data_IF_563726690920
#
_entry.id   IF_563726690920
#
_cell.length_a   1.000
_cell.length_b   1.000
_cell.length_c   1.000
_cell.angle_alpha   90.00
_cell.angle_beta   90.00
_cell.angle_gamma   90.00
#
_symmetry.space_group_name_H-M   'P 1'
#
loop_
_entity.id
_entity.type
_entity.pdbx_description
1 polymer ?
#
# COMPACT_ATOMS: atom_id res chain seq x y z
N UNK A 1 61.96 10.59 -11.09
CA UNK A 1 61.68 9.88 -10.57
C UNK A 1 60.14 9.67 -10.32
N UNK A 2 59.33 8.95 -10.52
CA UNK A 2 57.53 9.26 -10.15
C UNK A 2 57.02 7.66 -9.56
N UNK A 3 57.17 8.27 -8.41
CA UNK A 3 56.73 6.50 -7.33
C UNK A 3 55.47 6.17 -7.98
N UNK A 4 54.98 5.01 -8.22
CA UNK A 4 53.91 4.65 -8.77
C UNK A 4 52.78 4.05 -7.74
N UNK A 5 51.33 5.30 -7.77
CA UNK A 5 50.61 5.07 -6.07
C UNK A 5 50.25 3.80 -6.53
N UNK A 6 50.37 3.37 -4.98
CA UNK A 6 49.83 2.20 -4.80
C UNK A 6 48.93 1.88 -4.86
N UNK A 7 47.86 0.52 -5.37
CA UNK A 7 47.26 -0.17 -5.80
C UNK A 7 46.19 -0.86 -4.96
N UNK A 8 46.64 -0.55 -3.62
CA UNK A 8 45.80 -0.72 -2.76
C UNK A 8 45.01 0.17 -1.97
N UNK A 9 45.72 1.57 -2.25
CA UNK A 9 44.84 2.90 -1.83
C UNK A 9 43.86 2.93 -2.76
N UNK A 10 43.83 2.40 -3.83
CA UNK A 10 42.89 3.12 -5.03
C UNK A 10 41.85 1.86 -4.75
N UNK A 11 41.64 0.81 -4.55
CA UNK A 11 40.83 -0.61 -4.08
C UNK A 11 39.91 -0.01 -2.71
N UNK A 12 40.81 0.65 -1.65
CA UNK A 12 39.99 1.08 -0.50
C UNK A 12 39.12 2.01 -0.73
N UNK A 13 39.43 3.24 -1.53
CA UNK A 13 38.94 4.48 -1.65
C UNK A 13 37.39 4.12 -2.84
N UNK A 14 37.39 2.92 -3.51
CA UNK A 14 36.27 2.46 -4.26
C UNK A 14 35.57 1.87 -3.93
N UNK A 15 35.87 0.90 -2.28
CA UNK A 15 34.38 0.39 -1.79
C UNK A 15 33.91 1.49 -0.74
N UNK A 16 34.48 2.36 -0.21
CA UNK A 16 34.26 3.07 0.50
C UNK A 16 32.98 4.32 -0.10
N UNK A 17 33.50 4.28 -1.18
CA UNK A 17 32.83 5.12 -1.93
C UNK A 17 31.68 4.47 -2.35
N UNK A 18 31.22 3.50 -2.63
CA UNK A 18 30.46 2.45 -2.93
C UNK A 18 29.20 2.59 -2.20
N UNK A 19 29.91 1.94 -0.95
CA UNK A 19 29.20 2.02 0.79
C UNK A 19 28.28 2.93 1.07
N UNK A 20 28.90 4.48 0.90
CA UNK A 20 28.59 6.11 0.94
C UNK A 20 27.51 5.96 0.10
N UNK A 21 27.31 5.68 -1.00
CA UNK A 21 26.51 5.71 -1.97
C UNK A 21 25.50 4.85 -1.94
N UNK A 22 25.52 3.62 -1.25
CA UNK A 22 24.38 2.31 -1.34
C UNK A 22 23.75 3.12 -0.01
N UNK A 23 23.99 3.71 1.03
CA UNK A 23 23.76 4.11 2.28
C UNK A 23 22.88 5.26 2.41
N UNK A 24 22.93 6.57 1.23
CA UNK A 24 22.63 7.53 0.72
C UNK A 24 21.64 6.95 0.38
N UNK A 25 21.79 6.18 -1.10
CA UNK A 25 20.45 5.31 -2.09
C UNK A 25 18.96 5.03 -0.66
N UNK A 26 19.45 4.16 0.59
CA UNK A 26 18.83 3.84 1.75
C UNK A 26 18.16 4.48 2.18
N UNK A 27 18.94 5.55 2.74
CA UNK A 27 18.33 6.26 3.23
C UNK A 27 17.19 7.62 2.96
N UNK A 28 17.42 7.82 1.22
CA UNK A 28 16.22 7.86 0.55
C UNK A 28 15.36 7.87 0.14
N UNK A 29 15.11 6.39 0.13
CA UNK A 29 14.23 5.16 -0.27
C UNK A 29 13.44 5.60 0.92
N UNK A 30 13.94 5.37 2.24
CA UNK A 30 13.13 5.34 3.89
C UNK A 30 12.81 6.50 3.96
N UNK A 31 13.06 8.15 3.58
CA UNK A 31 12.24 9.38 3.46
C UNK A 31 11.31 9.40 2.36
N UNK A 32 11.87 8.57 1.40
CA UNK A 32 10.69 8.35 0.29
C UNK A 32 9.51 7.84 0.27
N UNK A 33 9.99 6.56 1.13
CA UNK A 33 8.70 5.80 1.82
C UNK A 33 7.88 6.34 2.51
N UNK A 34 8.35 7.29 3.81
CA UNK A 34 7.67 7.97 5.01
C UNK A 34 6.70 8.50 4.33
N UNK A 35 7.50 9.83 3.36
CA UNK A 35 6.86 10.90 2.84
C UNK A 35 5.92 11.21 1.61
N UNK A 36 5.69 9.59 0.67
CA UNK A 36 4.62 9.30 -0.30
C UNK A 36 3.92 8.85 0.23
N UNK A 37 3.77 7.56 1.36
CA UNK A 37 3.09 7.03 2.44
C UNK A 37 1.91 8.20 3.41
N UNK A 38 2.97 9.22 3.70
CA UNK A 38 1.57 9.89 4.72
C UNK A 38 1.74 11.11 3.76
N UNK A 39 1.77 11.16 2.89
CA UNK A 39 0.81 12.08 1.47
C UNK A 39 -0.41 11.22 0.99
N UNK A 40 -0.27 10.04 1.31
CA UNK A 40 -1.29 9.39 0.46
C UNK A 40 -2.17 8.96 1.69
N UNK A 41 -1.86 9.12 2.96
CA UNK A 41 -2.72 8.80 4.04
C UNK A 41 -3.46 9.90 4.81
N UNK A 42 -2.85 11.08 4.51
CA UNK A 42 -3.44 12.45 5.14
C UNK A 42 -4.40 12.19 4.51
N UNK A 43 -4.43 12.34 3.09
CA UNK A 43 -5.59 12.83 2.17
C UNK A 43 -6.62 11.23 1.94
N UNK A 44 -6.02 10.41 2.44
CA UNK A 44 -7.29 9.35 2.19
C UNK A 44 -8.17 9.09 3.04
N UNK A 45 -8.08 9.82 4.32
CA UNK A 45 -9.47 10.14 5.31
C UNK A 45 -9.44 11.85 5.17
N UNK A 46 -8.74 12.90 4.60
CA UNK A 46 -9.28 13.80 4.36
C UNK A 46 -9.75 14.53 3.17
N UNK A 47 -9.82 13.69 1.93
CA UNK A 47 -10.13 14.36 0.97
C UNK A 47 -11.83 14.08 0.86
N UNK A 48 -12.15 12.88 0.97
CA UNK A 48 -13.41 12.26 1.15
C UNK A 48 -14.23 13.08 1.97
N UNK A 49 -14.11 13.71 2.84
CA UNK A 49 -14.51 14.51 4.26
C UNK A 49 -14.67 16.25 3.49
N UNK A 50 -13.49 16.01 2.55
CA UNK A 50 -13.73 17.98 1.92
C UNK A 50 -14.69 17.57 0.86
N UNK A 51 -14.93 16.37 -0.03
CA UNK A 51 -15.70 16.20 -1.17
C UNK A 51 -17.33 16.49 -0.52
N UNK A 52 -17.50 15.47 0.66
CA UNK A 52 -18.80 15.94 1.34
C UNK A 52 -18.73 17.55 1.74
N UNK A 53 -18.13 17.73 2.13
CA UNK A 53 -18.10 19.38 2.19
C UNK A 53 -18.48 20.57 1.12
N UNK A 54 -17.88 19.68 0.04
CA UNK A 54 -18.00 20.76 -1.58
C UNK A 54 -19.19 20.69 -1.79
N UNK A 55 -20.37 19.57 -1.07
CA UNK A 55 -21.54 19.29 -1.87
C UNK A 55 -21.50 18.09 -2.42
N UNK A 56 -20.60 17.13 -2.24
CA UNK A 56 -20.77 15.77 -2.99
C UNK A 56 -21.24 14.90 -1.60
N UNK A 57 -22.19 13.86 -2.28
CA UNK A 57 -22.48 13.10 -1.23
C UNK A 57 -21.62 11.71 -1.25
N UNK A 58 -21.65 10.93 -0.17
CA UNK A 58 -20.65 9.84 0.45
C UNK A 58 -20.35 8.79 -1.00
N UNK A 59 -21.14 8.51 -2.44
CA UNK A 59 -20.92 8.20 -3.40
C UNK A 59 -19.63 9.42 -3.90
N UNK A 60 -19.32 10.41 -4.33
CA UNK A 60 -18.75 11.39 -4.91
C UNK A 60 -17.40 11.10 -3.61
N UNK A 61 -17.47 11.19 -2.69
CA UNK A 61 -16.26 10.88 -1.59
C UNK A 61 -15.52 9.40 -2.05
N UNK A 62 -16.31 8.66 -2.29
CA UNK A 62 -15.85 7.02 -2.30
C UNK A 62 -15.27 7.12 -3.72
N UNK A 63 -15.82 7.74 -4.74
CA UNK A 63 -15.63 8.02 -6.18
C UNK A 63 -13.98 8.60 -6.20
N UNK A 64 -13.23 9.41 -5.38
CA UNK A 64 -12.49 10.22 -5.13
C UNK A 64 -11.25 9.04 -5.04
N UNK A 65 -10.90 8.33 -3.89
CA UNK A 65 -10.32 7.40 -3.75
C UNK A 65 -10.49 6.25 -4.65
N UNK A 66 -11.43 5.59 -5.35
CA UNK A 66 -12.07 4.73 -6.15
C UNK A 66 -10.52 5.30 -7.18
N UNK A 67 -11.28 6.47 -7.77
CA UNK A 67 -10.53 7.45 -9.01
C UNK A 67 -8.68 7.81 -8.80
N UNK A 68 -8.20 7.47 -7.69
CA UNK A 68 -6.60 7.67 -7.14
C UNK A 68 -6.34 5.98 -7.36
N UNK A 69 -6.85 5.09 -6.85
CA UNK A 69 -6.52 3.79 -6.54
C UNK A 69 -6.48 3.01 -8.47
N UNK A 70 -7.77 3.26 -9.26
CA UNK A 70 -7.97 3.03 -10.59
C UNK A 70 -6.87 3.32 -11.13
N UNK A 71 -6.31 4.73 -11.24
CA UNK A 71 -4.46 5.43 -11.72
C UNK A 71 -3.69 4.70 -10.99
N UNK A 72 -3.74 4.50 -10.18
CA UNK A 72 -2.50 3.95 -9.22
C UNK A 72 -2.39 2.38 -10.08
N UNK A 73 -3.46 1.93 -10.25
CA UNK A 73 -3.68 0.20 -10.73
C UNK A 73 -3.33 0.81 -12.51
N UNK A 74 -3.42 1.94 -12.93
CA UNK A 74 -3.21 1.75 -14.89
C UNK A 74 -2.02 2.20 -15.05
N UNK A 75 -1.49 2.70 -13.71
CA UNK A 75 0.07 3.33 -14.29
C UNK A 75 1.33 1.95 -14.28
N UNK A 76 0.81 1.03 -13.18
CA UNK A 76 1.98 0.17 -12.43
C UNK A 76 2.48 -1.02 -13.72
N UNK A 77 1.64 -1.22 -14.67
CA UNK A 77 2.18 -1.81 -16.06
C UNK A 77 3.83 -0.93 -16.66
N UNK A 78 3.51 0.08 -16.77
CA UNK A 78 4.03 1.32 -17.60
C UNK A 78 5.38 1.97 -16.95
N UNK A 79 5.54 1.13 -15.48
CA UNK A 79 7.10 1.55 -14.69
C UNK A 79 8.02 0.87 -14.97
N UNK A 80 8.10 0.14 -15.37
CA UNK A 80 9.63 -0.72 -16.34
C UNK A 80 10.01 -0.10 -17.28
N UNK A 81 8.81 0.03 -18.01
CA UNK A 81 9.23 1.17 -18.87
C UNK A 81 10.09 2.89 -18.75
N UNK A 82 8.74 3.26 -18.11
CA UNK A 82 9.26 4.72 -17.24
C UNK A 82 10.88 4.47 -16.84
N UNK A 83 11.25 3.66 -15.82
CA UNK A 83 12.21 3.45 -14.73
C UNK A 83 13.56 3.21 -16.02
N UNK A 84 13.34 1.99 -17.19
CA UNK A 84 14.20 2.45 -18.44
C UNK A 84 14.79 4.05 -18.78
N UNK A 85 13.32 4.31 -19.00
CA UNK A 85 13.78 5.69 -19.49
C UNK A 85 14.11 6.65 -18.89
N UNK A 86 13.58 6.98 -17.82
CA UNK A 86 13.71 8.30 -16.82
C UNK A 86 15.04 8.03 -16.03
N UNK A 87 15.64 6.78 -15.56
CA UNK A 87 16.38 6.54 -14.74
C UNK A 87 15.54 6.29 -13.00
N UNK A 88 16.28 5.74 -12.05
CA UNK A 88 15.68 5.81 -11.15
C UNK A 88 14.99 6.75 -9.96
N UNK A 89 16.15 8.10 -9.98
CA UNK A 89 16.01 9.32 -9.75
C UNK A 89 15.00 9.97 -10.13
N UNK A 90 14.84 10.52 -11.62
CA UNK A 90 14.40 11.04 -11.99
C UNK A 90 12.57 10.14 -12.08
N UNK A 91 12.67 8.90 -12.05
CA UNK A 91 11.42 8.81 -12.22
C UNK A 91 10.44 8.41 -10.35
N UNK A 92 11.42 8.44 -9.01
CA UNK A 92 10.64 9.07 -7.94
C UNK A 92 10.66 10.18 -7.89
N UNK A 93 11.49 11.05 -8.56
CA UNK A 93 11.25 12.75 -8.43
C UNK A 93 9.91 12.89 -9.31
N UNK A 94 9.75 12.31 -10.17
CA UNK A 94 8.36 12.56 -10.77
C UNK A 94 7.06 11.75 -10.34
N UNK A 95 7.53 11.00 -9.83
CA UNK A 95 6.40 10.50 -8.75
C UNK A 95 6.02 10.97 -7.44
N UNK A 96 6.77 11.53 -6.77
CA UNK A 96 6.38 12.65 -5.65
C UNK A 96 6.02 13.92 -6.46
N UNK A 97 6.61 14.44 -7.46
CA UNK A 97 5.65 16.03 -8.07
C UNK A 97 4.41 15.30 -8.52
N UNK A 98 4.01 14.20 -9.35
CA UNK A 98 2.28 14.03 -9.56
C UNK A 98 1.32 13.74 -8.45
N UNK A 99 2.28 12.98 -6.99
CA UNK A 99 1.69 12.99 -5.63
C UNK A 99 1.09 14.72 -4.90
N UNK A 100 2.33 14.94 -4.98
CA UNK A 100 2.47 16.21 -4.24
C UNK A 100 1.86 17.75 -4.73
N UNK A 101 1.98 18.19 -5.94
CA UNK A 101 1.65 19.66 -6.95
C UNK A 101 0.22 19.22 -6.84
N UNK A 102 -0.68 18.37 -7.39
CA UNK A 102 -1.88 18.01 -7.30
C UNK A 102 -2.75 18.58 -5.97
N UNK A 103 -1.97 18.15 -4.99
CA UNK A 103 -2.50 18.29 -3.75
C UNK A 103 -2.32 19.77 -3.41
N UNK A 104 -1.82 20.90 -3.88
CA UNK A 104 -1.82 22.27 -4.07
C UNK A 104 -2.71 23.08 -4.25
N UNK A 105 -3.31 22.37 -5.78
CA UNK A 105 -4.57 22.41 -6.32
C UNK A 105 -5.54 22.49 -5.90
N UNK A 106 -5.97 21.41 -4.89
CA UNK A 106 -7.18 21.10 -3.97
C UNK A 106 -8.47 22.30 -3.78
N UNK A 107 -7.58 23.13 -3.02
CA UNK A 107 -8.28 24.33 -2.56
C UNK A 107 -9.02 24.92 -3.61
N UNK A 108 -8.51 25.35 -4.83
CA UNK A 108 -9.26 26.07 -5.90
C UNK A 108 -9.92 24.78 -6.91
N UNK A 109 -10.26 23.97 -6.77
CA UNK A 109 -11.01 22.45 -7.08
C UNK A 109 -12.33 22.95 -6.95
N UNK A 110 -13.37 23.53 -7.46
CA UNK A 110 -14.80 23.97 -6.86
C UNK A 110 -15.73 22.83 -7.22
N UNK A 111 -15.47 21.51 -8.42
CA UNK A 111 -16.27 20.65 -8.78
C UNK A 111 -15.76 19.53 -8.53
N UNK A 112 -16.61 18.09 -8.46
CA UNK A 112 -16.38 16.90 -8.27
C UNK A 112 -15.31 16.08 -9.45
N UNK A 113 -15.90 16.93 -10.36
CA UNK A 113 -15.08 16.55 -11.65
C UNK A 113 -13.64 16.84 -11.44
N UNK A 114 -12.83 18.03 -11.19
CA UNK A 114 -11.76 18.60 -10.91
C UNK A 114 -11.15 17.84 -9.27
N UNK A 115 -12.10 17.69 -8.34
CA UNK A 115 -11.56 16.88 -7.50
C UNK A 115 -10.72 15.33 -7.80
N UNK A 116 -11.54 14.51 -8.90
CA UNK A 116 -11.34 13.68 -9.36
C UNK A 116 -9.85 13.52 -10.53
N UNK A 117 -10.06 14.55 -11.11
CA UNK A 117 -8.67 14.66 -11.75
C UNK A 117 -7.88 15.28 -11.52
N UNK A 118 -7.65 15.82 -10.34
CA UNK A 118 -6.04 15.62 -9.31
C UNK A 118 -6.44 14.45 -8.82
N UNK A 119 -7.35 13.75 -7.92
CA UNK A 119 -7.07 12.47 -7.61
C UNK A 119 -6.12 11.41 -8.32
N UNK A 120 -6.77 11.66 -9.87
CA UNK A 120 -6.27 10.53 -10.96
C UNK A 120 -4.46 11.36 -11.06
N UNK A 121 -4.63 12.17 -11.30
CA UNK A 121 -3.15 12.87 -11.46
C UNK A 121 -2.28 11.89 -9.94
N UNK A 122 -2.87 12.53 -8.87
CA UNK A 122 -1.89 11.80 -7.62
C UNK A 122 -2.01 10.36 -7.68
N UNK A 123 -2.73 9.66 -8.16
CA UNK A 123 -3.17 7.87 -8.03
C UNK A 123 -1.58 7.55 -8.88
N UNK A 124 -2.24 8.58 -10.43
CA UNK A 124 -0.23 7.89 -10.93
C UNK A 124 0.77 8.21 -10.42
N UNK A 125 1.05 9.17 -9.49
CA UNK A 125 2.15 9.43 -8.88
C UNK A 125 2.47 8.34 -7.56
N UNK A 126 1.02 7.95 -7.36
CA UNK A 126 1.17 7.15 -5.92
C UNK A 126 1.21 5.53 -7.24
N UNK A 127 1.21 5.30 -7.57
CA UNK A 127 1.50 3.85 -8.52
C UNK A 127 3.03 4.03 -9.04
N UNK A 128 3.43 5.03 -9.44
CA UNK A 128 4.69 5.35 -9.64
C UNK A 128 5.88 4.67 -8.40
N UNK A 129 5.34 5.34 -7.66
CA UNK A 129 6.16 5.64 -6.18
C UNK A 129 5.87 4.37 -5.42
N UNK A 130 4.72 3.54 -5.35
CA UNK A 130 4.94 2.25 -4.78
C UNK A 130 5.56 1.35 -5.10
N UNK A 131 5.81 0.99 -6.74
CA UNK A 131 6.30 0.37 -7.24
C UNK A 131 8.06 0.73 -7.23
N UNK A 132 8.27 1.74 -7.40
CA UNK A 132 9.83 2.42 -7.37
C UNK A 132 10.48 2.14 -6.06
N UNK A 133 9.63 2.39 -4.99
CA UNK A 133 10.17 2.38 -3.46
C UNK A 133 10.77 0.78 -3.38
N UNK A 134 9.45 -0.55 -3.71
CA UNK A 134 10.32 -1.50 -3.14
C UNK A 134 10.87 -2.08 -4.19
N UNK A 135 11.66 -1.96 -5.85
CA UNK A 135 12.22 -2.12 -6.52
C UNK A 135 13.21 -1.78 -6.00
N UNK A 136 13.30 -0.35 -6.26
CA UNK A 136 14.72 0.44 -6.05
C UNK A 136 15.12 -0.16 -4.13
N UNK A 137 14.88 -0.23 -3.33
CA UNK A 137 15.12 -0.72 -2.19
C UNK A 137 15.42 -2.04 -2.09
N UNK A 138 15.50 -3.13 -2.73
CA UNK A 138 15.40 -4.43 -3.02
C UNK A 138 16.40 -4.57 -3.72
N UNK A 139 16.84 -3.78 -4.40
CA UNK A 139 18.31 -3.84 -5.79
C UNK A 139 18.91 -3.44 -4.76
N UNK A 140 19.04 -2.31 -3.53
CA UNK A 140 19.90 -1.78 -3.07
C UNK A 140 21.04 -2.93 -2.32
N UNK A 141 20.22 -4.09 -1.75
CA UNK A 141 21.12 -5.24 -0.85
C UNK A 141 21.14 -6.54 -1.68
N UNK A 142 22.29 -7.41 -1.08
CA UNK A 142 22.40 -8.55 -1.75
C UNK A 142 20.69 -9.83 -1.24
N UNK A 143 20.93 -10.35 -1.18
CA UNK A 143 20.05 -11.39 -1.29
C UNK A 143 20.08 -11.32 0.55
N UNK A 144 20.89 -11.51 0.98
CA UNK A 144 20.85 -11.65 2.55
C UNK A 144 20.55 -10.64 3.63
N UNK A 145 20.49 -9.58 2.88
CA UNK A 145 20.37 -8.55 3.71
C UNK A 145 19.16 -7.88 2.47
N UNK A 146 18.17 -8.23 1.62
CA UNK A 146 16.89 -7.59 2.11
C UNK A 146 15.56 -7.85 2.45
N UNK A 147 15.70 -8.84 3.09
CA UNK A 147 14.60 -8.89 4.09
C UNK A 147 14.55 -7.78 5.76
N UNK A 148 15.90 -7.46 5.54
CA UNK A 148 16.21 -6.19 6.98
C UNK A 148 15.77 -4.54 6.45
N UNK A 149 16.35 -5.00 4.86
CA UNK A 149 16.01 -2.98 4.10
C UNK A 149 14.30 -3.10 3.79
N UNK A 150 13.64 -4.45 3.57
CA UNK A 150 12.18 -4.43 3.72
C UNK A 150 11.27 -4.02 4.86
N UNK A 151 12.18 -4.81 5.85
CA UNK A 151 11.58 -4.45 6.97
C UNK A 151 11.45 -2.70 7.55
N UNK A 152 12.85 -2.42 7.18
CA UNK A 152 13.27 -0.77 7.49
C UNK A 152 12.14 -0.03 6.60
N UNK A 153 11.86 -0.04 5.30
CA UNK A 153 11.14 0.07 4.61
C UNK A 153 9.41 0.09 4.73
N UNK A 154 9.40 -1.03 5.08
CA UNK A 154 8.09 -1.27 5.91
C UNK A 154 7.68 -0.51 7.30
N UNK A 155 8.79 -0.35 8.05
CA UNK A 155 8.70 0.41 8.95
C UNK A 155 8.66 1.96 9.06
N UNK A 156 8.86 2.22 7.98
CA UNK A 156 8.77 4.05 7.30
C UNK A 156 6.95 3.94 6.44
N UNK A 157 6.93 3.00 6.19
CA UNK A 157 5.86 3.01 5.76
C UNK A 157 4.46 2.83 6.76
N UNK A 158 5.10 1.77 8.12
CA UNK A 158 3.53 2.02 8.87
C UNK A 158 3.62 3.10 10.22
N UNK A 159 5.36 4.23 10.07
CA UNK A 159 4.75 4.96 10.68
C UNK A 159 3.94 5.54 9.87
N UNK A 160 4.71 6.32 8.70
CA UNK A 160 3.47 7.45 7.67
C UNK A 160 1.48 7.27 8.08
N UNK A 161 1.70 5.51 7.95
CA UNK A 161 -0.03 5.26 8.26
C UNK A 161 -0.37 5.61 9.71
N UNK A 162 0.23 5.34 10.36
CA UNK A 162 0.18 5.88 11.84
C UNK A 162 -0.74 7.36 12.18
N UNK A 163 0.90 8.00 11.55
CA UNK A 163 0.33 9.38 11.41
C UNK A 163 -0.64 9.90 10.56
N UNK A 164 -0.68 9.48 9.29
CA UNK A 164 -0.88 10.61 8.02
C UNK A 164 -2.82 10.13 8.22
N UNK A 165 -3.17 9.28 8.47
CA UNK A 165 -4.63 9.23 8.50
C UNK A 165 -5.46 9.85 9.95
N UNK A 166 -5.12 9.56 10.78
CA UNK A 166 -5.61 10.44 11.83
C UNK A 166 -5.08 11.97 12.14
N UNK A 167 -4.02 12.26 11.19
CA UNK A 167 -3.62 13.84 11.30
C UNK A 167 -4.52 14.30 9.84
N UNK A 168 -4.94 13.33 9.53
CA UNK A 168 -5.46 14.75 8.24
C UNK A 168 -6.80 14.70 8.28
N UNK A 169 -7.48 13.78 9.05
CA UNK A 169 -9.28 13.74 9.74
C UNK A 169 -9.07 14.64 10.59
N UNK A 170 -8.07 14.97 11.41
CA UNK A 170 -7.70 15.72 12.36
C UNK A 170 -8.50 16.67 12.43
N UNK A 171 -7.40 17.22 11.27
CA UNK A 171 -7.12 18.50 10.63
C UNK A 171 -8.56 19.12 9.77
N UNK A 172 -9.00 18.12 9.07
CA UNK A 172 -9.89 18.46 8.39
C UNK A 172 -11.61 18.59 8.99
N UNK A 173 -11.53 18.18 10.58
CA UNK A 173 -12.15 18.79 11.34
C UNK A 173 -12.25 19.45 11.86
N UNK A 174 -11.10 20.59 12.23
CA UNK A 174 -10.56 21.62 12.35
C UNK A 174 -11.25 22.84 11.22
N UNK A 175 -11.89 22.33 9.48
CA UNK A 175 -11.65 22.99 8.54
C UNK A 175 -9.93 23.33 7.82
N UNK A 176 -9.17 22.89 8.52
CA UNK A 176 -7.79 23.58 7.79
C UNK A 176 -7.28 22.43 6.84
N UNK A 177 -7.80 22.19 5.51
CA UNK A 177 -8.05 21.34 4.54
C UNK A 177 -6.86 22.48 3.93
N UNK A 178 -6.51 23.66 3.97
CA UNK A 178 -5.14 24.47 2.71
C UNK A 178 -4.08 23.74 3.75
N UNK A 179 -4.45 24.20 5.03
CA UNK A 179 -2.87 23.12 6.09
C UNK A 179 -2.95 21.44 5.58
N UNK A 180 -4.08 20.71 5.31
CA UNK A 180 -3.81 19.42 5.37
C UNK A 180 -3.13 19.19 3.90
N UNK A 181 -3.84 20.22 2.94
CA UNK A 181 -2.90 19.76 1.76
C UNK A 181 -1.91 20.25 1.62
N UNK A 182 -1.26 21.63 1.92
CA UNK A 182 -0.39 21.65 2.16
C UNK A 182 0.63 21.11 2.78
N UNK A 183 0.76 19.95 3.71
CA UNK A 183 1.12 18.85 4.41
C UNK A 183 1.08 17.63 3.31
N UNK A 184 0.19 17.53 2.74
CA UNK A 184 0.16 16.71 1.97
C UNK A 184 1.35 16.31 1.01
N UNK A 185 1.52 17.90 0.11
CA UNK A 185 2.53 18.12 -0.71
C UNK A 185 3.57 18.12 -0.32
N UNK A 186 4.11 18.61 0.82
CA UNK A 186 5.58 18.90 2.00
C UNK A 186 6.20 17.41 2.26
N UNK A 187 4.49 16.24 2.57
CA UNK A 187 5.38 15.22 2.35
C UNK A 187 5.60 14.57 1.27
N UNK A 188 5.07 14.91 0.01
CA UNK A 188 5.01 13.96 -0.66
C UNK A 188 6.43 14.89 -1.43
N UNK A 189 6.40 15.76 -1.57
CA UNK A 189 7.94 16.10 -1.31
C UNK A 189 9.36 15.79 -1.11
N UNK A 190 9.33 15.30 0.45
CA UNK A 190 10.12 13.98 0.63
C UNK A 190 9.89 13.04 -0.23
N UNK A 191 9.44 12.62 -1.25
CA UNK A 191 9.91 11.83 -2.58
C UNK A 191 10.82 11.96 -3.34
N UNK A 192 9.98 13.97 -3.58
CA UNK A 192 11.53 14.20 -4.36
C UNK A 192 12.94 14.62 -3.71
N UNK A 193 13.27 14.93 -2.49
CA UNK A 193 14.31 15.19 -1.70
C UNK A 193 14.92 13.72 -1.54
N UNK A 194 13.74 12.35 -1.50
CA UNK A 194 14.92 11.05 -1.23
C UNK A 194 15.45 10.68 -2.57
N UNK A 195 14.89 11.00 -3.74
CA UNK A 195 15.11 10.79 -5.09
C UNK A 195 16.57 11.13 -5.31
N UNK A 196 17.38 12.28 -4.60
CA UNK A 196 18.60 13.16 -4.41
C UNK A 196 19.16 11.78 -3.70
N UNK A 197 19.16 11.00 -2.94
CA UNK A 197 19.95 9.83 -2.72
C UNK A 197 20.32 8.84 -3.84
N UNK A 198 19.42 8.80 -4.53
CA UNK A 198 20.33 7.90 -5.89
C UNK A 198 20.58 8.85 -7.17
N UNK A 199 21.61 7.63 -7.21
CA UNK A 199 22.75 8.33 -8.36
C UNK A 199 22.01 8.80 -9.40
N UNK A 200 22.58 9.94 -10.55
CA UNK A 200 22.20 10.42 -12.05
C UNK A 200 22.54 9.44 -12.78
N UNK A 201 21.61 8.86 -13.68
CA UNK A 201 22.18 8.40 -14.43
C UNK A 201 20.91 7.48 -15.22
N UNK A 202 20.53 7.21 -16.07
CA UNK A 202 20.12 6.30 -16.86
C UNK A 202 21.10 4.96 -17.37
N UNK A 203 21.47 3.84 -16.09
CA UNK A 203 21.74 2.75 -15.74
C UNK A 203 20.58 2.15 -16.15
N UNK A 204 20.39 1.08 -16.78
CA UNK A 204 19.71 0.22 -17.00
C UNK A 204 18.96 -0.62 -15.78
N UNK A 205 18.30 -0.53 -15.10
CA UNK A 205 17.45 -1.44 -14.38
C UNK A 205 17.84 -2.52 -15.26
N UNK A 206 18.31 -3.40 -14.75
CA UNK A 206 18.81 -4.50 -15.35
C UNK A 206 17.33 -4.86 -15.80
N UNK A 207 17.57 -5.57 -17.74
CA UNK A 207 16.55 -5.60 -18.13
C UNK A 207 16.57 -7.08 -17.93
N UNK A 208 14.67 -7.34 -16.97
CA UNK A 208 14.53 -8.64 -17.01
C UNK A 208 15.00 -9.22 -18.63
N UNK A 209 15.98 -10.31 -18.36
CA UNK A 209 16.47 -11.15 -19.91
C UNK A 209 15.61 -11.18 -20.72
N UNK A 210 16.52 -10.96 -22.14
CA UNK A 210 15.16 -11.56 -23.23
C UNK A 210 14.37 -13.03 -23.10
N UNK A 211 14.17 -13.81 -21.86
CA UNK A 211 13.44 -14.66 -21.74
C UNK A 211 12.19 -13.78 -20.71
N UNK A 212 12.53 -13.05 -20.14
CA UNK A 212 11.27 -12.34 -19.31
C UNK A 212 9.97 -11.29 -20.37
N UNK A 213 10.80 -10.85 -20.99
CA UNK A 213 9.87 -9.93 -22.31
C UNK A 213 8.76 -11.08 -23.18
N UNK A 214 9.44 -12.40 -23.06
CA UNK A 214 9.02 -13.14 -24.68
C UNK A 214 8.04 -14.27 -23.81
N UNK A 215 7.08 -14.00 -22.64
CA UNK A 215 6.29 -14.67 -22.56
C UNK A 215 4.54 -13.42 -21.91
N UNK A 216 4.48 -12.89 -22.02
CA UNK A 216 3.19 -12.34 -21.84
C UNK A 216 1.93 -12.65 -22.70
N UNK A 217 2.02 -13.91 -22.59
CA UNK A 217 0.63 -14.11 -23.16
C UNK A 217 -0.64 -14.31 -21.97
N UNK A 218 -1.59 -13.46 -22.11
CA UNK A 218 -2.47 -13.59 -20.88
C UNK A 218 -3.00 -15.16 -20.20
N UNK A 219 -2.87 -16.11 -21.13
CA UNK A 219 -2.78 -17.54 -20.62
C UNK A 219 -1.85 -18.21 -19.57
N UNK A 220 -0.61 -17.36 -20.12
CA UNK A 220 0.33 -17.76 -19.26
C UNK A 220 1.01 -17.34 -18.01
N UNK A 221 0.12 -15.24 -17.98
CA UNK A 221 0.24 -14.96 -16.76
C UNK A 221 -1.18 -15.45 -15.99
N UNK A 222 -2.20 -15.77 -16.63
CA UNK A 222 -3.21 -16.06 -15.74
C UNK A 222 -2.46 -17.95 -15.34
N UNK A 223 -1.67 -18.70 -15.65
CA UNK A 223 -1.18 -20.08 -15.17
C UNK A 223 -0.32 -19.80 -14.12
N UNK A 224 0.75 -18.39 -14.11
CA UNK A 224 1.22 -18.31 -13.13
C UNK A 224 0.55 -17.98 -12.01
N UNK A 225 -0.83 -16.85 -11.83
CA UNK A 225 -1.42 -16.83 -10.93
C UNK A 225 -2.47 -17.10 -10.13
N UNK A 226 -2.87 -18.42 -11.09
CA UNK A 226 -3.65 -19.48 -10.54
C UNK A 226 -3.58 -19.99 -9.04
N UNK A 227 -2.46 -20.48 -8.42
CA UNK A 227 -1.69 -21.18 -7.16
C UNK A 227 -1.60 -19.70 -6.56
N UNK A 228 -2.20 -18.49 -6.61
CA UNK A 228 -2.29 -17.13 -5.82
C UNK A 228 -3.17 -16.91 -5.77
N UNK A 229 -4.28 -17.07 -6.39
CA UNK A 229 -5.69 -16.92 -6.28
C UNK A 229 -6.44 -16.88 -4.94
N UNK A 230 -6.36 -17.60 -4.33
CA UNK A 230 -6.85 -17.49 -3.05
C UNK A 230 -6.62 -16.07 -1.87
N UNK A 231 -5.10 -16.59 -1.82
CA UNK A 231 -4.52 -15.48 -0.67
C UNK A 231 -5.07 -14.04 -1.40
N UNK A 232 -4.89 -14.03 -2.89
CA UNK A 232 -5.09 -12.55 -3.38
C UNK A 232 -6.55 -12.54 -3.32
N UNK A 233 -7.90 -12.98 -3.52
CA UNK A 233 -8.96 -12.60 -3.19
C UNK A 233 -9.36 -12.57 -1.52
N UNK A 234 -8.67 -13.18 -0.69
CA UNK A 234 -8.47 -12.66 0.65
C UNK A 234 -8.39 -11.51 1.12
N UNK A 235 -6.98 -10.91 -0.27
CA UNK A 235 -6.27 -9.40 -0.25
C UNK A 235 -7.48 -8.46 -0.37
N UNK A 236 -8.09 -8.87 -1.95
CA UNK A 236 -8.88 -7.80 -1.99
C UNK A 236 -9.75 -7.69 -0.98
N UNK A 237 -10.56 -9.05 -0.30
CA UNK A 237 -11.86 -8.57 0.32
C UNK A 237 -11.24 -8.10 1.27
N UNK A 238 -10.40 -8.09 2.17
CA UNK A 238 -9.87 -7.49 3.60
C UNK A 238 -9.40 -6.16 2.68
N UNK A 239 -8.75 -5.27 1.81
CA UNK A 239 -8.37 -4.37 1.68
C UNK A 239 -9.51 -3.29 0.71
N UNK A 240 -10.90 -4.59 0.73
CA UNK A 240 -11.84 -3.66 0.27
C UNK A 240 -12.59 -3.11 1.42
N UNK A 241 -12.87 -3.83 2.61
CA UNK A 241 -12.66 -3.79 4.34
C UNK A 241 -12.48 -2.31 4.42
N UNK A 242 -10.80 -2.09 4.47
CA UNK A 242 -10.08 -1.22 4.50
C UNK A 242 -10.21 -0.13 3.81
N UNK A 243 -11.06 -0.21 2.38
CA UNK A 243 -11.24 0.82 1.58
C UNK A 243 -12.51 1.60 2.09
N UNK A 244 -13.27 0.81 2.85
CA UNK A 244 -14.41 1.05 3.52
C UNK A 244 -14.26 2.22 4.81
N UNK A 245 -13.24 1.27 5.58
CA UNK A 245 -12.88 2.10 7.13
C UNK A 245 -12.49 3.19 6.96
N UNK A 246 -11.21 3.58 6.25
CA UNK A 246 -10.76 4.36 6.17
C UNK A 246 -11.01 5.52 4.95
N UNK A 247 -12.57 5.56 3.80
CA UNK A 247 -13.28 6.68 3.51
C UNK A 247 -14.51 6.79 4.06
N UNK A 248 -14.87 6.02 4.91
CA UNK A 248 -16.33 6.46 5.32
C UNK A 248 -16.46 6.04 7.14
N UNK A 249 -15.62 5.87 7.96
CA UNK A 249 -15.43 5.99 9.36
C UNK A 249 -15.17 7.82 9.52
N UNK A 250 -14.55 8.30 8.52
CA UNK A 250 -14.36 9.85 8.39
C UNK A 250 -15.62 10.54 8.75
N UNK A 251 -16.05 10.24 7.88
CA UNK A 251 -17.99 10.79 7.41
C UNK A 251 -19.13 10.71 8.26
N UNK A 252 -18.89 9.78 9.29
CA UNK A 252 -20.08 8.97 9.87
C UNK A 252 -19.21 8.94 11.69
N UNK A 253 -18.59 9.29 12.03
CA UNK A 253 -18.02 9.05 13.38
C UNK A 253 -17.54 9.67 14.16
N UNK A 254 -17.79 10.27 15.14
CA UNK A 254 -16.79 11.50 15.83
C UNK A 254 -15.33 11.42 16.67
N UNK A 255 -15.26 9.91 17.02
CA UNK A 255 -13.93 9.51 17.07
C UNK A 255 -13.20 8.83 16.19
N UNK A 256 -13.49 9.35 15.05
CA UNK A 256 -12.41 9.14 13.64
C UNK A 256 -11.39 9.54 13.77
N UNK A 257 -10.53 10.42 14.08
CA UNK A 257 -9.24 10.13 13.99
C UNK A 257 -8.39 9.42 15.52
N UNK A 258 -9.16 9.20 16.44
CA UNK A 258 -8.78 8.32 17.49
C UNK A 258 -9.05 7.09 17.13
N UNK A 259 -10.24 6.24 16.06
CA UNK A 259 -10.42 4.94 15.65
C UNK A 259 -9.38 5.29 14.51
N UNK A 260 -8.84 5.70 13.41
CA UNK A 260 -8.20 5.77 12.32
C UNK A 260 -6.69 5.93 13.32
N UNK A 261 -6.19 5.88 13.89
CA UNK A 261 -5.37 5.89 15.17
C UNK A 261 -4.88 4.39 15.85
N UNK A 262 -6.09 3.63 16.06
CA UNK A 262 -6.00 2.53 17.16
C UNK A 262 -5.62 1.59 15.73
N UNK A 263 -6.85 1.91 14.60
CA UNK A 263 -6.56 0.60 13.62
C UNK A 263 -5.29 1.02 13.01
N UNK A 264 -4.28 1.81 13.01
CA UNK A 264 -3.18 2.02 12.49
C UNK A 264 -2.39 1.55 13.22
N UNK A 265 -2.11 1.60 14.19
CA UNK A 265 -1.35 1.93 15.32
C UNK A 265 -1.50 -0.46 15.79
N UNK A 266 -2.67 -1.08 15.94
CA UNK A 266 -2.97 -1.75 16.13
C UNK A 266 -2.52 -3.08 14.98
N UNK A 267 -2.61 -2.46 13.30
CA UNK A 267 -2.41 -3.06 12.26
C UNK A 267 -0.78 -3.41 12.15
N UNK A 268 -0.18 -2.13 12.56
CA UNK A 268 1.39 -2.36 12.62
C UNK A 268 2.14 -3.59 13.93
N UNK A 269 1.33 -3.10 14.81
CA UNK A 269 2.02 -4.34 16.49
C UNK A 269 1.34 -5.60 15.45
N UNK A 270 0.29 -5.84 14.84
CA UNK A 270 0.15 -6.86 14.61
C UNK A 270 0.66 -7.85 13.37
N UNK A 271 1.12 -6.59 12.56
CA UNK A 271 2.05 -7.34 11.92
C UNK A 271 3.51 -7.90 12.13
N UNK A 272 3.45 -7.45 13.21
CA UNK A 272 5.20 -7.98 14.45
C UNK A 272 4.62 -9.63 14.75
N UNK A 273 3.77 -9.46 15.22
CA UNK A 273 3.44 -10.50 15.99
C UNK A 273 2.40 -11.45 15.02
N UNK A 274 2.21 -11.47 13.61
CA UNK A 274 1.41 -12.34 12.94
C UNK A 274 2.81 -13.08 12.57
N UNK A 275 3.47 -12.11 12.10
CA UNK A 275 4.87 -12.73 11.79
C UNK A 275 5.45 -14.08 12.62
N UNK A 276 5.59 -14.03 13.79
CA UNK A 276 5.91 -15.32 14.81
C UNK A 276 4.53 -16.40 14.42
N UNK A 277 3.30 -16.12 14.60
CA UNK A 277 2.23 -17.00 14.17
C UNK A 277 2.53 -17.65 12.76
N UNK A 278 3.23 -17.19 12.05
CA UNK A 278 3.18 -17.49 10.57
C UNK A 278 4.46 -18.78 10.33
N UNK A 279 5.26 -18.42 11.02
CA UNK A 279 6.25 -19.10 11.50
C UNK A 279 6.09 -20.42 12.16
N UNK A 280 5.41 -19.90 12.87
CA UNK A 280 5.06 -21.51 13.78
C UNK A 280 3.78 -22.34 13.90
N UNK A 281 2.94 -22.07 13.35
CA UNK A 281 1.15 -22.07 12.85
C UNK A 281 1.36 -21.99 11.32
N UNK A 282 1.41 -22.01 10.82
CA UNK A 282 1.61 -21.66 9.27
C UNK A 282 0.74 -20.34 9.00
N UNK A 283 0.72 -19.96 7.62
CA UNK A 283 0.00 -19.06 7.28
C UNK A 283 -1.63 -19.05 7.25
N UNK A 284 -1.31 -20.16 6.58
CA UNK A 284 -3.06 -20.60 6.25
C UNK A 284 -4.25 -20.75 7.53
N UNK A 285 -3.17 -21.17 9.29
CA UNK A 285 -3.73 -21.27 10.06
C UNK A 285 -4.50 -19.84 11.14
N UNK A 286 -3.30 -18.96 10.88
CA UNK A 286 -3.40 -17.64 10.87
C UNK A 286 -4.07 -16.66 10.27
N UNK A 287 -4.41 -17.02 8.49
CA UNK A 287 -5.60 -15.93 7.70
C UNK A 287 -6.93 -16.15 8.41
N UNK A 288 -7.92 -17.68 8.80
CA UNK A 288 -9.29 -17.68 9.18
C UNK A 288 -9.15 -16.44 10.49
N UNK A 289 -8.47 -16.91 11.59
CA UNK A 289 -8.91 -16.32 12.63
C UNK A 289 -8.74 -14.31 12.34
N UNK A 290 -7.38 -14.40 11.14
CA UNK A 290 -7.31 -13.07 11.46
C UNK A 290 -8.44 -11.94 10.37
N UNK A 291 -9.00 -12.98 9.97
CA UNK A 291 -10.36 -12.66 8.35
C UNK A 291 -11.40 -12.15 9.25
N UNK A 292 -11.60 -13.40 10.43
CA UNK A 292 -12.55 -13.23 11.44
C UNK A 292 -12.70 -12.01 12.55
N UNK A 293 -11.46 -11.76 12.73
CA UNK A 293 -11.11 -10.16 13.73
C UNK A 293 -11.36 -8.99 13.01
N UNK A 294 -10.49 -8.93 11.64
CA UNK A 294 -11.16 -8.28 10.41
C UNK A 294 -12.30 -7.88 10.31
N UNK A 295 -13.49 -8.88 10.35
CA UNK A 295 -14.85 -8.75 9.65
C UNK A 295 -15.30 -7.96 11.12
N UNK A 296 -15.19 -8.53 12.00
CA UNK A 296 -15.74 -8.10 13.33
C UNK A 296 -15.57 -6.56 13.74
N UNK A 297 -14.39 -6.68 13.73
CA UNK A 297 -13.73 -5.08 14.01
C UNK A 297 -14.50 -3.64 12.56
N UNK A 298 -14.56 -4.46 11.10
CA UNK A 298 -15.21 -3.46 10.45
C UNK A 298 -16.36 -3.25 10.85
N UNK A 299 -17.84 -4.91 11.15
CA UNK A 299 -18.75 -4.88 11.74
C UNK A 299 -19.00 -3.38 12.80
N UNK A 300 -18.18 -3.33 13.70
CA UNK A 300 -17.99 -2.30 14.36
C UNK A 300 -18.27 -0.56 14.24
N UNK A 301 -17.90 -0.66 12.74
CA UNK A 301 -17.48 0.70 12.64
C UNK A 301 -19.17 0.99 12.20
N UNK A 302 -20.26 0.35 12.22
CA UNK A 302 -21.53 0.77 12.45
C UNK A 302 -22.13 1.00 13.99
N UNK A 303 -21.33 1.58 14.81
CA UNK A 303 -21.60 2.00 16.25
C UNK A 303 -20.67 3.46 16.12
N UNK A 304 -21.17 4.23 15.13
CA UNK A 304 -20.21 5.33 14.90
C UNK A 304 -20.65 6.29 16.34
N UNK A 305 -21.76 5.98 16.89
CA UNK A 305 -22.29 7.16 17.82
C UNK A 305 -21.66 6.37 19.36
N UNK A 306 -21.33 5.53 19.44
CA UNK A 306 -20.63 4.79 20.57
C UNK A 306 -19.21 4.85 20.38
N UNK A 307 -18.22 5.80 20.94
CA UNK A 307 -16.83 6.07 20.74
C UNK A 307 -16.23 4.89 21.65
N UNK A 308 -16.41 4.16 22.55
CA UNK A 308 -16.02 3.66 22.81
C UNK A 308 -15.76 1.69 22.33
N UNK A 309 -17.49 1.46 21.73
CA UNK A 309 -17.31 0.61 21.11
C UNK A 309 -16.51 0.66 19.41
N UNK A 310 -17.05 1.91 19.15
CA UNK A 310 -15.79 2.33 17.55
C UNK A 310 -14.64 2.08 17.53
N UNK A 311 -13.71 2.38 18.73
CA UNK A 311 -12.44 2.76 19.00
C UNK A 311 -11.96 0.64 19.15
N UNK A 312 -12.57 0.14 20.05
CA UNK A 312 -12.75 -1.34 20.48
C UNK A 312 -12.89 -2.26 18.64
N UNK A 313 -13.50 -1.83 17.85
CA UNK A 313 -14.18 -2.09 16.75
C UNK A 313 -12.33 -1.77 15.86
N UNK A 314 -12.19 -0.79 16.17
CA UNK A 314 -11.21 0.02 15.13
C UNK A 314 -9.62 -0.77 15.39
N UNK A 315 -9.40 -0.92 16.67
CA UNK A 315 -8.33 -2.30 17.54
C UNK A 315 -8.50 -3.64 16.69
N UNK A 316 -9.59 -4.09 17.04
CA UNK A 316 -9.61 -5.34 15.96
C UNK A 316 -9.61 -5.27 14.49
N UNK A 317 -10.15 -4.52 13.88
CA UNK A 317 -10.16 -3.87 12.61
C UNK A 317 -8.55 -4.04 11.84
N UNK A 318 -7.75 -3.36 12.98
CA UNK A 318 -6.23 -2.96 13.01
C UNK A 318 -5.39 -4.30 12.99
N UNK A 319 -5.92 -5.01 14.20
CA UNK A 319 -5.31 -6.32 14.37
C UNK A 319 -5.66 -7.84 13.59
N UNK A 320 -6.60 -7.40 13.24
CA UNK A 320 -7.28 -8.18 12.53
C UNK A 320 -6.49 -8.43 10.38
N UNK A 321 -6.73 -6.85 10.27
CA UNK A 321 -6.24 -6.56 8.91
C UNK A 321 -4.61 -6.88 9.00
N UNK A 322 -3.77 -6.01 10.04
CA UNK A 322 -2.00 -6.47 9.80
C UNK A 322 -1.68 -7.75 9.67
N UNK A 323 -2.38 -8.54 10.55
CA UNK A 323 -2.24 -10.16 10.54
C UNK A 323 -2.72 -11.15 9.28
N UNK A 324 -4.13 -10.34 8.72
CA UNK A 324 -4.39 -11.03 7.47
C UNK A 324 -3.21 -10.49 6.40
N UNK A 325 -2.93 -9.20 6.31
CA UNK A 325 -1.78 -8.73 5.47
C UNK A 325 -0.71 -9.63 5.23
N UNK A 326 0.44 -9.77 6.52
CA UNK A 326 1.49 -10.65 6.43
C UNK A 326 0.88 -12.25 6.05
N UNK A 327 -0.04 -12.63 6.29
CA UNK A 327 -0.25 -13.90 5.82
C UNK A 327 -0.45 -14.38 4.41
N UNK A 328 -1.59 -13.05 4.21
CA UNK A 328 -1.48 -13.47 2.50
C UNK A 328 -0.12 -13.07 1.55
N UNK A 329 0.50 -12.26 2.00
CA UNK A 329 2.22 -11.63 1.66
C UNK A 329 2.85 -13.19 1.26
N UNK A 330 3.03 -13.75 2.48
CA UNK A 330 3.46 -15.21 2.91
C UNK A 330 3.68 -16.08 2.11
N UNK A 331 1.33 -16.58 2.02
CA UNK A 331 1.16 -17.70 1.51
C UNK A 331 1.09 -17.22 -0.64
N UNK A 332 0.87 -16.15 -0.68
CA UNK A 332 1.48 -15.49 -2.40
C UNK A 332 2.95 -15.69 -2.77
N UNK A 333 3.95 -14.93 -1.73
CA UNK A 333 5.05 -15.65 -1.61
C UNK A 333 5.72 -16.91 -2.40
N UNK A 334 4.60 -18.13 -1.19
CA UNK A 334 5.06 -19.23 -1.56
C UNK A 334 4.90 -20.17 -2.07
N UNK A 335 3.37 -19.26 -3.11
CA UNK A 335 2.73 -20.37 -4.10
C UNK A 335 3.50 -19.60 -5.31
N UNK A 336 4.38 -18.73 -5.06
CA UNK A 336 5.60 -18.19 -6.45
C UNK A 336 6.84 -19.08 -6.59
N UNK A 337 7.43 -19.57 -5.37
CA UNK A 337 8.28 -20.22 -4.97
C UNK A 337 8.13 -21.88 -5.89
N UNK A 338 6.48 -22.37 -5.26
CA UNK A 338 6.52 -23.87 -5.71
C UNK A 338 6.28 -23.55 -7.40
N UNK A 339 5.88 -22.27 -7.92
CA UNK A 339 5.37 -21.90 -9.35
C UNK A 339 6.24 -21.01 -10.32
N UNK A 340 6.33 -21.39 -11.29
CA UNK A 340 7.18 -20.49 -12.01
C UNK A 340 6.90 -18.85 -12.24
N UNK A 341 6.37 -18.34 -11.60
CA UNK A 341 5.81 -16.99 -11.64
C UNK A 341 6.92 -15.80 -10.90
N UNK A 342 8.00 -16.20 -10.27
CA UNK A 342 9.20 -15.65 -9.46
C UNK A 342 8.71 -14.66 -8.07
N UNK A 343 9.15 -14.58 -7.23
CA UNK A 343 8.80 -13.11 -6.26
C UNK A 343 8.49 -12.16 -6.35
N UNK A 344 9.75 -11.83 -7.31
CA UNK A 344 9.09 -10.37 -8.13
C UNK A 344 7.23 -9.56 -8.86
N UNK A 345 7.04 -11.14 -9.29
CA UNK A 345 5.40 -11.39 -9.75
C UNK A 345 4.36 -11.26 -8.84
N UNK A 346 4.87 -11.72 -7.78
CA UNK A 346 4.30 -12.19 -6.31
C UNK A 346 3.83 -10.79 -5.85
N UNK A 347 4.95 -10.40 -5.44
CA UNK A 347 4.55 -9.00 -4.99
C UNK A 347 4.19 -7.74 -5.36
N UNK A 348 4.13 -7.99 -6.93
CA UNK A 348 2.90 -7.18 -7.61
C UNK A 348 1.78 -7.38 -7.87
N UNK A 349 1.64 -8.85 -7.96
CA UNK A 349 -0.02 -9.21 -8.07
C UNK A 349 -0.75 -8.63 -6.63
N UNK A 350 0.31 -8.57 -5.54
CA UNK A 350 -0.31 -8.64 -4.22
C UNK A 350 -0.25 -7.22 -3.67
N UNK A 351 0.49 -5.98 -4.54
CA UNK A 351 -0.03 -5.06 -4.28
C UNK A 351 -1.25 -4.48 -5.40
N UNK A 352 -0.99 -4.98 -6.27
CA UNK A 352 -1.94 -5.00 -7.20
C UNK A 352 -3.51 -5.06 -6.75
N UNK A 353 -3.71 -6.10 -5.90
CA UNK A 353 -4.87 -6.97 -5.05
C UNK A 353 -4.83 -5.51 -4.34
N UNK A 354 -4.33 -5.64 -3.37
CA UNK A 354 -4.75 -4.28 -2.31
C UNK A 354 -5.30 -3.07 -2.58
N UNK A 355 -4.64 -2.05 -3.50
CA UNK A 355 -4.88 -0.83 -4.85
C UNK A 355 -6.50 -1.48 -5.15
N UNK A 356 -6.86 -2.52 -5.52
CA UNK A 356 -7.74 -2.57 -6.53
C UNK A 356 -8.92 -3.03 -5.13
N UNK A 357 -8.83 -3.73 -4.31
CA UNK A 357 -9.85 -3.59 -2.91
C UNK A 357 -9.89 -2.74 -2.20
N UNK A 358 -9.19 -1.39 -2.29
CA UNK A 358 -9.36 -0.54 -1.58
C UNK A 358 -9.93 0.36 -2.40
N UNK A 359 -9.85 0.32 -3.66
CA UNK A 359 -10.66 0.99 -4.70
C UNK A 359 -12.49 0.32 -4.79
N UNK A 360 -12.27 -0.55 -4.92
CA UNK A 360 -13.81 -1.65 -4.77
C UNK A 360 -14.46 -1.11 -3.43
N UNK A 361 -13.75 -0.89 -2.26
CA UNK A 361 -14.56 -0.82 -0.90
C UNK A 361 -14.91 0.74 -1.23
N UNK A 362 -14.22 1.65 -1.50
CA UNK A 362 -14.45 3.11 -1.32
C UNK A 362 -15.68 3.14 -2.53
N UNK A 363 -15.26 2.52 -3.60
CA UNK A 363 -16.47 2.96 -5.10
C UNK A 363 -18.03 2.40 -4.49
N UNK A 364 -17.83 1.46 -4.19
CA UNK A 364 -18.97 0.77 -3.81
C UNK A 364 -19.94 0.88 -2.57
N UNK A 365 -18.57 1.39 -1.48
CA UNK A 365 -19.23 1.86 0.14
C UNK A 365 -20.09 2.99 0.02
N UNK A 366 -20.07 4.12 -1.10
CA UNK A 366 -20.23 5.05 -0.98
C UNK A 366 -22.12 5.02 -1.15
N UNK A 367 -22.39 4.47 -2.11
CA UNK A 367 -24.26 4.04 -2.67
C UNK A 367 -24.41 3.23 -1.22
N UNK A 368 -23.98 2.37 -0.76
CA UNK A 368 -24.48 1.32 0.27
C UNK A 368 -24.84 2.35 1.90
N UNK A 369 -23.73 3.39 1.84
CA UNK A 369 -23.69 4.69 2.95
C UNK A 369 -24.95 5.65 2.92
N UNK A 370 -24.91 5.72 1.32
CA UNK A 370 -26.00 6.85 0.97
C UNK A 370 -27.53 5.77 1.18
N UNK A 371 -27.93 4.91 0.96
CA UNK A 371 -29.02 3.86 0.62
C UNK A 371 -29.60 3.40 2.49
N UNK A 372 -28.69 3.32 3.27
CA UNK A 372 -28.65 2.38 4.65
C UNK A 372 -28.04 2.94 5.55
N UNK A 373 -27.10 3.74 5.73
CA UNK A 373 -26.08 4.93 6.52
C UNK A 373 -25.00 3.61 6.96
N UNK A 374 -24.55 4.12 8.35
CA UNK A 374 -23.51 3.36 9.09
C UNK A 374 -24.21 1.46 8.88
N UNK A 375 -24.98 1.66 9.05
CA UNK A 375 -25.55 0.10 9.89
C UNK A 375 -25.66 -1.00 9.07
N UNK A 376 -26.09 -0.27 7.20
CA UNK A 376 -26.23 -1.34 6.23
C UNK A 376 -24.03 -1.50 5.60
N UNK A 377 -23.63 -0.43 5.68
CA UNK A 377 -22.65 0.03 4.97
C UNK A 377 -21.55 -1.24 5.69
N UNK A 378 -21.40 -1.17 6.75
CA UNK A 378 -20.63 -1.43 7.86
C UNK A 378 -20.59 -3.19 8.01
N UNK A 379 -21.31 -3.83 8.04
CA UNK A 379 -22.36 -5.44 8.57
C UNK A 379 -22.05 -5.77 7.17
N UNK A 380 -22.83 -5.52 5.96
CA UNK A 380 -22.70 -5.72 4.83
C UNK A 380 -21.31 -6.22 4.07
N UNK A 381 -20.47 -5.36 4.27
CA UNK A 381 -18.99 -5.24 4.35
C UNK A 381 -18.30 -6.66 5.25
N UNK A 382 -18.84 -6.18 6.10
CA UNK A 382 -18.09 -7.24 7.16
C UNK A 382 -18.47 -9.01 6.82
N UNK A 383 -19.66 -9.07 6.39
CA UNK A 383 -20.21 -10.31 6.27
C UNK A 383 -19.43 -10.75 4.74
N UNK A 384 -19.31 -10.20 3.57
CA UNK A 384 -18.83 -10.44 2.48
C UNK A 384 -17.54 -10.56 2.33
N UNK A 385 -16.53 -9.78 3.06
CA UNK A 385 -15.04 -10.38 4.06
C UNK A 385 -15.46 -11.79 4.59
N UNK A 386 -16.11 -12.08 5.60
CA UNK A 386 -16.55 -13.71 6.42
C UNK A 386 -16.87 -14.31 5.14
N UNK A 387 -17.33 -14.02 4.31
CA UNK A 387 -18.26 -14.96 3.77
C UNK A 387 -17.51 -15.90 2.58
N UNK A 388 -16.04 -15.41 1.97
CA UNK A 388 -14.75 -15.81 1.16
C UNK A 388 -14.28 -16.97 2.60
N UNK A 389 -14.33 -16.94 3.70
CA UNK A 389 -14.18 -18.19 4.68
C UNK A 389 -14.97 -19.66 3.86
N UNK A 390 -15.93 -19.16 3.35
CA UNK A 390 -16.81 -20.27 2.84
C UNK A 390 -16.69 -20.81 1.64
N UNK A 391 -15.91 -19.91 0.94
CA UNK A 391 -15.60 -20.79 -0.48
C UNK A 391 -14.34 -21.91 -0.25
N UNK A 392 -14.45 -23.16 -0.35
CA UNK A 392 -13.96 -24.04 -0.64
C UNK A 392 -12.55 -24.12 -1.26
N UNK A 393 -11.15 -24.03 -0.42
CA UNK A 393 -10.04 -23.73 -0.87
C UNK A 393 -9.65 -25.23 -1.58
N UNK A 394 -10.03 -25.28 -3.08
CA UNK A 394 -9.80 -26.51 -4.01
C UNK A 394 -8.13 -27.30 -3.85
N UNK A 395 -7.44 -27.10 -3.06
CA UNK A 395 -6.31 -27.74 -2.64
C UNK A 395 -6.53 -28.53 -1.25
N UNK A 396 -6.67 -30.23 -1.55
CA UNK A 396 -6.56 -31.29 -0.81
C UNK A 396 -4.76 -30.99 -0.69
N UNK A 397 -4.00 -31.26 0.55
CA UNK A 397 -2.90 -31.47 0.55
C UNK A 397 -2.74 -33.24 0.11
N UNK A 398 -1.53 -33.12 -1.06
CA UNK A 398 -1.33 -34.59 -1.70
C UNK A 398 -0.64 -34.80 -0.63
N UNK A 399 -1.20 -35.62 0.32
CA UNK A 399 -0.03 -36.83 1.05
C UNK A 399 0.42 -37.50 -0.23
N UNK A 400 2.08 -37.91 -0.05
CA UNK A 400 2.88 -37.98 -0.98
C UNK A 400 3.55 -39.40 0.32
N UNK A 401 2.08 -40.15 0.03
CA UNK A 401 2.40 -41.87 0.59
C UNK A 401 3.85 -42.15 -0.09
N UNK A 402 4.91 -41.63 0.33
CA UNK A 402 6.60 -42.76 0.31
C UNK A 402 6.23 -43.24 1.42
N UNK A 403 5.48 -44.70 1.49
CA UNK A 403 5.43 -45.59 2.37
C UNK A 403 6.02 -46.84 1.05
N UNK A 404 7.25 -47.58 1.83
CA UNK A 404 7.77 -48.80 1.46
C UNK A 404 9.38 -48.70 0.30
#
# INVERSE_FOLDING_TARGET
MITPADPAARTGRGLVSSDLRRRSAFGGALIAAFGGFASFNLLLSALPAYAVRSGAGPSGAGALTATLMASTLAVQPFTPWLFARLGRRNSLALSGALLGLPSLALPAASTLTALNGLAAVRGLGFGIFVVAGVTFTTELFPAAGRGRAIGWYGAAVGVAGVLGAPLGIALARQEAYTLTFALAAGTAGLVVAGSFGFPRGTGPARPAGPRAARSWTVRGAWRSLRPMTGPLLVEIASTTAYGVVFTFVPLTASAAPQALLAAQASSVLARLVAGWLIDGYGGRRVLVPAVLVTALGTAAGSASDEPALLLAGAVLFGAGFGAVQSATLVLVMQAADEGSAGLGRAGVAWNIAFDAGTGIGSLAGGPLLSAGGPSALFPTTAAALAALLLVPSTRRPRHSDEGK
#
